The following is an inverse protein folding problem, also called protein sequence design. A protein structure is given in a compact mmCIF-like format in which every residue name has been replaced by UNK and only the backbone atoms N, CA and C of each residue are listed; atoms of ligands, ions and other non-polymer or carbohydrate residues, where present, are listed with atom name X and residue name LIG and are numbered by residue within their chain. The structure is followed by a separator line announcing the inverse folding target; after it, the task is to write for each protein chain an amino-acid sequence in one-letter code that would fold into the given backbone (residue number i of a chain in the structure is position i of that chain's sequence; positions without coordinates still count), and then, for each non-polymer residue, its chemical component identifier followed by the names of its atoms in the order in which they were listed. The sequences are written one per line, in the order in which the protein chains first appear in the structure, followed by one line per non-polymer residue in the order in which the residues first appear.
data_IF_938244750031
#
_entry.id   IF_938244750031
#
_cell.length_a   1.000
_cell.length_b   1.000
_cell.length_c   1.000
_cell.angle_alpha   90.00
_cell.angle_beta   90.00
_cell.angle_gamma   90.00
#
_symmetry.space_group_name_H-M   'P 1'
#
loop_
_entity.id
_entity.type
_entity.pdbx_description
1 polymer ?
#
# COMPACT_ATOMS: atom_id res chain seq x y z
N UNK A 1 45.57 -17.64 -15.52
CA UNK A 1 45.12 -18.10 -16.69
C UNK A 1 43.74 -19.14 -16.48
N UNK A 2 42.86 -18.52 -17.57
CA UNK A 2 41.90 -19.09 -17.96
C UNK A 2 40.61 -18.78 -17.20
N UNK A 3 40.16 -17.36 -18.43
CA UNK A 3 38.87 -17.16 -18.65
C UNK A 3 38.40 -17.36 -20.15
N UNK A 4 37.07 -17.60 -20.68
CA UNK A 4 36.18 -17.49 -20.29
C UNK A 4 35.72 -18.43 -21.15
N UNK A 5 33.99 -18.84 -21.23
CA UNK A 5 33.39 -19.62 -22.52
C UNK A 5 31.70 -18.91 -22.31
N UNK A 6 31.68 -17.45 -23.10
CA UNK A 6 30.51 -17.13 -23.56
C UNK A 6 29.62 -18.45 -24.20
N UNK A 7 28.35 -18.54 -23.72
CA UNK A 7 27.34 -19.17 -25.33
C UNK A 7 25.68 -18.28 -24.63
N UNK A 8 25.64 -17.57 -25.62
CA UNK A 8 24.32 -17.06 -25.90
C UNK A 8 24.39 -17.72 -27.32
N UNK A 9 23.01 -18.37 -27.65
CA UNK A 9 22.51 -17.70 -28.13
C UNK A 9 20.31 -17.38 -28.55
N UNK A 10 20.36 -16.28 -28.87
CA UNK A 10 19.48 -16.36 -29.95
C UNK A 10 17.70 -16.66 -29.88
N UNK A 11 17.02 -15.73 -29.74
CA UNK A 11 15.75 -15.25 -30.59
C UNK A 11 14.52 -16.46 -30.36
N UNK A 12 13.45 -16.05 -30.28
CA UNK A 12 12.26 -15.93 -31.26
C UNK A 12 11.69 -14.75 -31.18
N UNK A 13 10.66 -14.37 -32.33
CA UNK A 13 9.64 -13.41 -32.30
C UNK A 13 8.40 -13.61 -32.94
N UNK A 14 7.72 -13.20 -32.99
CA UNK A 14 5.84 -13.48 -33.54
C UNK A 14 5.34 -13.48 -32.48
N UNK A 15 4.46 -12.60 -32.37
CA UNK A 15 3.29 -12.02 -33.63
C UNK A 15 1.69 -11.65 -33.08
N UNK A 16 1.81 -9.84 -33.63
CA UNK A 16 0.01 -9.08 -33.81
C UNK A 16 -0.96 -10.05 -34.17
N UNK A 17 -1.76 -10.06 -32.89
CA UNK A 17 -3.31 -9.81 -33.39
C UNK A 17 -3.74 -9.13 -32.60
N UNK A 18 -4.51 -7.83 -33.96
CA UNK A 18 -5.74 -7.18 -33.48
C UNK A 18 -6.76 -7.72 -33.37
N UNK A 19 -8.40 -7.27 -32.71
CA UNK A 19 -9.67 -7.69 -32.61
C UNK A 19 -9.74 -6.42 -31.96
N UNK A 20 -10.42 -5.76 -32.35
CA UNK A 20 -12.04 -4.75 -32.54
C UNK A 20 -13.28 -5.17 -33.32
N UNK A 21 -14.07 -4.34 -33.28
CA UNK A 21 -15.67 -4.99 -32.46
C UNK A 21 -16.50 -5.20 -33.63
N UNK A 22 -17.38 -5.42 -32.67
CA UNK A 22 -18.77 -6.01 -33.26
C UNK A 22 -19.53 -6.77 -32.77
N UNK A 23 -20.85 -6.38 -32.62
CA UNK A 23 -22.01 -6.36 -33.00
C UNK A 23 -23.38 -5.52 -32.21
N UNK A 24 -23.94 -4.92 -33.02
CA UNK A 24 -25.20 -4.27 -32.03
C UNK A 24 -26.37 -5.29 -31.66
N UNK A 25 -27.18 -4.96 -31.03
CA UNK A 25 -28.81 -5.45 -30.65
C UNK A 25 -29.17 -5.22 -29.74
N UNK A 26 -30.14 -4.89 -29.06
CA UNK A 26 -31.41 -4.10 -29.95
C UNK A 26 -32.45 -3.74 -29.08
N UNK A 27 -33.45 -3.19 -29.73
CA UNK A 27 -34.69 -2.21 -28.60
C UNK A 27 -35.82 -2.39 -27.81
N UNK A 28 -35.76 -2.05 -26.53
CA UNK A 28 -36.43 -2.90 -25.61
C UNK A 28 -37.11 -1.56 -24.99
N UNK A 29 -37.84 -0.46 -25.39
CA UNK A 29 -39.46 0.27 -25.22
C UNK A 29 -40.19 -0.19 -23.85
N UNK A 30 -40.30 0.32 -22.86
CA UNK A 30 -41.20 0.41 -22.18
C UNK A 30 -41.36 1.47 -21.32
N UNK A 31 -42.30 2.11 -21.97
CA UNK A 31 -43.43 3.06 -21.10
C UNK A 31 -43.74 3.22 -19.92
N UNK A 32 -43.84 3.34 -18.81
CA UNK A 32 -43.85 2.97 -17.47
C UNK A 32 -43.94 4.29 -16.45
N UNK A 33 -44.72 5.09 -16.57
CA UNK A 33 -45.03 6.61 -15.56
C UNK A 33 -45.41 6.10 -14.02
N UNK A 34 -44.54 6.68 -13.13
CA UNK A 34 -45.33 6.25 -12.09
C UNK A 34 -44.65 7.32 -11.37
N UNK A 35 -45.45 8.33 -10.27
CA UNK A 35 -45.28 9.57 -9.90
C UNK A 35 -43.85 9.62 -8.81
N UNK A 36 -43.53 10.43 -8.37
CA UNK A 36 -42.22 10.67 -7.60
C UNK A 36 -43.29 10.63 -6.37
N UNK A 37 -43.27 9.23 -5.81
CA UNK A 37 -43.48 9.42 -4.15
C UNK A 37 -42.33 10.10 -3.53
N UNK A 38 -42.61 11.50 -3.13
CA UNK A 38 -41.80 12.28 -1.32
C UNK A 38 -41.39 11.40 -0.68
N UNK A 39 -40.21 10.86 -0.84
CA UNK A 39 -39.66 10.29 0.04
C UNK A 39 -38.67 11.36 0.86
N UNK A 40 -38.84 12.32 1.37
CA UNK A 40 -37.95 12.79 1.98
C UNK A 40 -36.89 12.12 2.99
N UNK A 41 -35.89 11.49 2.18
CA UNK A 41 -34.70 11.79 3.06
C UNK A 41 -33.80 12.35 3.61
N UNK A 42 -34.47 12.95 4.40
CA UNK A 42 -33.02 14.06 5.37
C UNK A 42 -31.93 13.22 5.72
N UNK A 43 -31.39 13.81 4.62
CA UNK A 43 -30.14 13.78 5.42
C UNK A 43 -29.69 14.18 6.44
N UNK A 44 -29.24 12.99 7.20
CA UNK A 44 -28.78 12.56 8.73
C UNK A 44 -27.67 12.96 8.68
N UNK A 45 -26.92 14.49 8.24
CA UNK A 45 -25.62 14.47 8.27
C UNK A 45 -25.39 14.21 9.80
N UNK A 46 -25.49 12.89 10.39
CA UNK A 46 -24.66 12.56 11.55
C UNK A 46 -23.34 13.45 11.40
N UNK A 47 -23.09 14.38 11.91
CA UNK A 47 -21.67 15.00 11.81
C UNK A 47 -20.82 14.28 12.69
N UNK A 48 -20.04 13.40 12.13
CA UNK A 48 -18.95 12.23 12.55
C UNK A 48 -18.39 13.60 13.22
N UNK A 49 -18.27 13.21 14.32
CA UNK A 49 -17.40 14.18 15.80
C UNK A 49 -15.54 13.97 15.30
N UNK A 50 -15.11 15.31 15.47
CA UNK A 50 -13.62 15.09 15.06
C UNK A 50 -13.07 13.43 15.54
N UNK A 51 -13.10 12.91 16.55
CA UNK A 51 -12.75 11.75 17.52
C UNK A 51 -13.57 10.70 16.59
N UNK A 52 -14.67 10.91 15.70
CA UNK A 52 -15.16 9.46 15.25
C UNK A 52 -14.25 9.47 13.93
N UNK A 53 -14.06 10.55 13.46
CA UNK A 53 -13.05 10.75 11.94
C UNK A 53 -11.92 10.13 11.82
N UNK A 54 -11.20 10.57 13.55
CA UNK A 54 -9.71 10.09 13.46
C UNK A 54 -9.54 8.46 14.25
N UNK A 55 -11.36 8.07 15.05
CA UNK A 55 -11.13 6.71 14.97
C UNK A 55 -11.43 5.89 13.89
N UNK A 56 -12.33 6.34 13.07
CA UNK A 56 -12.15 5.37 11.43
C UNK A 56 -11.07 5.51 10.29
N UNK A 57 -10.12 6.88 10.40
CA UNK A 57 -8.77 7.07 10.09
C UNK A 57 -8.10 5.39 10.21
N UNK A 58 -7.60 5.75 11.83
CA UNK A 58 -6.90 4.67 12.54
C UNK A 58 -7.51 3.20 11.97
N UNK A 59 -8.39 2.76 12.40
CA UNK A 59 -8.61 1.48 11.43
C UNK A 59 -8.75 1.42 9.70
N UNK A 60 -8.43 2.78 8.84
CA UNK A 60 -8.01 2.17 8.22
C UNK A 60 -6.38 2.09 7.67
N UNK A 61 -5.95 2.65 8.56
CA UNK A 61 -4.61 3.32 8.37
C UNK A 61 -3.71 1.11 8.65
N UNK A 62 -4.64 1.26 10.22
CA UNK A 62 -3.99 0.21 10.73
C UNK A 62 -4.42 -1.55 9.22
N UNK A 63 -5.70 -1.13 8.48
CA UNK A 63 -5.66 -2.22 7.70
C UNK A 63 -4.80 -2.18 6.43
N UNK A 64 -4.17 -0.79 6.18
CA UNK A 64 -3.88 -0.17 4.87
C UNK A 64 -2.09 -0.93 5.38
N UNK A 65 -1.48 -0.84 6.60
CA UNK A 65 -0.37 -1.38 6.97
C UNK A 65 -0.07 -2.30 6.76
N UNK A 66 -1.27 -3.60 7.76
CA UNK A 66 -1.52 -4.81 7.73
C UNK A 66 -1.24 -5.58 6.17
N UNK A 67 -1.83 -4.72 5.44
CA UNK A 67 -1.74 -5.13 3.70
C UNK A 67 -0.54 -5.19 3.34
N UNK A 68 -0.26 -4.18 3.31
CA UNK A 68 1.25 -3.66 2.81
C UNK A 68 2.74 -4.56 3.56
N UNK A 69 2.40 -4.73 4.86
CA UNK A 69 3.19 -5.80 5.58
C UNK A 69 3.29 -7.33 4.79
N UNK A 70 2.12 -7.57 4.61
CA UNK A 70 2.03 -8.74 4.30
C UNK A 70 2.39 -8.71 2.89
N UNK A 71 2.64 -7.85 2.21
CA UNK A 71 2.75 -7.67 0.37
C UNK A 71 4.00 -7.29 0.41
N UNK A 72 5.05 -6.64 1.58
CA UNK A 72 6.26 -7.08 2.19
C UNK A 72 6.85 -8.20 2.27
N UNK A 73 6.57 -8.81 3.46
CA UNK A 73 6.45 -10.00 3.31
C UNK A 73 6.19 -10.90 2.58
N UNK A 74 5.96 -11.05 1.85
CA UNK A 74 5.42 -12.24 0.80
C UNK A 74 6.53 -12.03 -0.44
N UNK A 75 6.88 -10.64 -0.54
CA UNK A 75 8.48 -10.25 -1.55
C UNK A 75 9.42 -10.56 -1.21
N UNK A 76 9.61 -11.24 0.11
CA UNK A 76 11.18 -11.15 0.71
C UNK A 76 11.42 -12.67 0.71
N UNK A 77 12.70 -12.97 0.61
CA UNK A 77 13.17 -14.41 0.61
C UNK A 77 13.42 -14.43 2.31
N UNK A 78 13.73 -15.92 2.94
CA UNK A 78 13.35 -16.02 4.49
C UNK A 78 14.83 -15.15 5.11
N UNK A 79 16.19 -14.64 4.70
CA UNK A 79 17.26 -13.38 5.31
C UNK A 79 16.86 -12.63 5.30
N UNK A 80 15.98 -11.99 4.07
CA UNK A 80 15.68 -10.56 3.71
C UNK A 80 14.81 -10.41 4.87
N UNK A 81 13.16 -11.26 4.80
CA UNK A 81 12.69 -11.25 6.00
C UNK A 81 12.62 -11.05 7.09
N UNK A 82 14.04 -11.89 7.84
CA UNK A 82 14.21 -11.84 9.30
C UNK A 82 14.95 -9.99 9.30
N UNK A 83 15.50 -9.47 8.72
CA UNK A 83 16.15 -8.31 8.37
C UNK A 83 14.62 -7.18 8.55
N UNK A 84 13.46 -7.31 7.73
CA UNK A 84 12.94 -6.66 7.65
C UNK A 84 11.90 -6.81 9.23
N UNK A 85 11.92 -8.14 10.21
CA UNK A 85 11.43 -8.10 11.41
C UNK A 85 11.84 -7.13 12.13
N UNK A 86 13.35 -7.23 11.62
CA UNK A 86 14.44 -6.88 12.88
C UNK A 86 14.06 -5.24 12.93
N UNK A 87 13.89 -4.29 11.39
CA UNK A 87 13.93 -3.53 10.89
C UNK A 87 12.66 -2.38 11.52
N UNK A 88 11.26 -3.29 11.27
CA UNK A 88 10.13 -3.19 11.68
C UNK A 88 10.12 -3.16 13.45
N UNK A 89 10.43 -4.23 14.14
CA UNK A 89 10.89 -4.33 15.88
C UNK A 89 11.44 -2.77 15.83
N UNK A 90 12.74 -2.30 15.48
CA UNK A 90 13.69 -0.75 15.48
C UNK A 90 12.66 -0.08 15.18
N UNK A 91 12.06 -0.08 14.11
CA UNK A 91 10.81 0.92 14.14
C UNK A 91 9.75 1.58 14.89
N UNK A 92 9.29 0.17 15.55
CA UNK A 92 7.82 0.60 16.45
C UNK A 92 8.75 0.94 17.85
N UNK A 93 9.86 0.30 18.10
CA UNK A 93 10.54 1.13 19.54
C UNK A 93 10.82 2.67 19.36
N UNK A 94 11.71 3.07 18.56
CA UNK A 94 11.46 4.38 17.73
C UNK A 94 10.35 4.78 18.02
N UNK A 95 9.21 5.10 17.20
CA UNK A 95 8.10 5.54 17.09
C UNK A 95 7.18 5.59 17.93
N UNK A 96 7.79 4.48 19.81
CA UNK A 96 7.35 5.28 21.27
C UNK A 96 7.87 5.84 21.57
N UNK A 97 8.69 6.77 20.94
CA UNK A 97 9.36 8.19 21.29
C UNK A 97 9.16 8.87 20.26
N UNK A 98 9.42 10.33 20.75
CA UNK A 98 9.48 11.18 19.22
C UNK A 98 10.75 10.85 18.42
N UNK A 99 10.30 10.61 17.16
CA UNK A 99 11.55 10.23 16.14
C UNK A 99 12.37 11.15 15.97
N UNK A 100 13.49 11.34 16.04
CA UNK A 100 14.38 12.14 15.57
C UNK A 100 14.86 12.22 14.23
N UNK A 101 15.55 13.15 14.38
CA UNK A 101 16.35 12.86 12.58
C UNK A 101 17.70 12.42 12.63
N UNK A 102 18.10 11.76 13.39
CA UNK A 102 19.26 10.85 13.60
C UNK A 102 18.22 9.60 13.88
N UNK A 103 17.67 9.31 14.06
CA UNK A 103 16.59 8.04 14.08
C UNK A 103 16.01 7.52 12.37
N UNK A 104 15.80 8.54 12.12
CA UNK A 104 15.44 8.74 10.46
C UNK A 104 16.75 8.11 9.65
N UNK A 105 17.73 8.62 9.67
CA UNK A 105 19.12 8.56 9.19
C UNK A 105 19.24 7.04 9.73
N UNK A 106 19.57 6.84 11.09
CA UNK A 106 19.88 5.18 11.60
C UNK A 106 18.87 4.24 10.62
N UNK A 107 17.54 4.98 10.63
CA UNK A 107 16.73 3.93 9.93
C UNK A 107 16.93 3.74 8.61
N UNK A 108 17.34 4.92 7.46
CA UNK A 108 17.56 4.63 6.15
C UNK A 108 19.09 4.27 5.73
N UNK A 109 19.68 3.87 6.49
CA UNK A 109 21.28 3.05 6.60
C UNK A 109 20.87 1.95 6.61
N UNK A 110 20.12 1.41 7.66
CA UNK A 110 19.94 0.24 8.11
C UNK A 110 18.96 -0.36 6.76
N UNK A 111 17.69 0.25 6.22
CA UNK A 111 16.97 -0.03 4.87
C UNK A 111 18.35 -0.37 3.94
N UNK A 112 19.56 0.77 3.27
CA UNK A 112 20.11 0.65 2.24
C UNK A 112 20.97 -0.49 2.41
N UNK A 113 21.33 -0.66 3.57
CA UNK A 113 23.02 -1.93 4.06
C UNK A 113 22.19 -3.19 3.71
N UNK A 114 21.12 -3.26 4.46
CA UNK A 114 20.45 -4.84 4.60
C UNK A 114 19.74 -5.21 3.39
N UNK A 115 18.73 -4.38 2.81
CA UNK A 115 17.41 -4.52 1.65
C UNK A 115 18.67 -4.80 0.32
N UNK A 116 18.47 -5.36 -0.75
CA UNK A 116 18.54 -5.55 -2.18
C UNK A 116 18.38 -4.28 -2.80
N UNK A 117 19.34 -3.39 -2.82
CA UNK A 117 18.77 -2.12 -3.36
C UNK A 117 18.53 -2.18 -4.86
N UNK A 118 18.68 -3.54 -5.51
CA UNK A 118 17.76 -3.76 -6.53
C UNK A 118 16.55 -3.78 -6.50
N UNK A 119 15.89 -3.92 -5.23
CA UNK A 119 14.52 -4.25 -5.11
C UNK A 119 14.32 -2.81 -5.01
N UNK A 120 14.11 -1.50 -5.65
CA UNK A 120 13.72 -0.36 -5.70
C UNK A 120 12.18 -0.40 -4.67
N UNK A 121 11.47 -1.02 -5.95
CA UNK A 121 9.74 -1.53 -4.98
C UNK A 121 9.68 -2.12 -4.09
N UNK A 122 10.73 -2.73 -3.34
CA UNK A 122 10.55 -2.95 -1.82
C UNK A 122 11.14 -2.02 -0.76
N UNK A 123 11.71 -0.96 -1.27
CA UNK A 123 12.22 0.00 -0.02
C UNK A 123 11.15 0.85 -0.58
N UNK A 124 10.43 0.87 -1.50
CA UNK A 124 9.50 2.01 -1.73
C UNK A 124 8.55 1.61 -0.89
N UNK A 125 8.21 0.40 -0.71
CA UNK A 125 7.08 -0.40 0.42
C UNK A 125 7.24 -0.57 1.41
N UNK A 126 8.39 -0.41 2.14
CA UNK A 126 8.90 -0.08 3.38
C UNK A 126 9.10 1.33 3.55
N UNK A 127 9.32 2.34 2.86
CA UNK A 127 9.19 3.82 3.14
C UNK A 127 7.45 4.72 3.43
N UNK A 128 7.12 3.31 2.64
CA UNK A 128 5.30 3.54 2.76
C UNK A 128 4.45 3.06 3.98
N UNK A 129 5.28 2.14 4.48
CA UNK A 129 4.79 1.13 5.90
C UNK A 129 4.97 1.89 6.77
N UNK A 130 6.52 2.78 7.07
CA UNK A 130 6.81 3.93 7.79
C UNK A 130 5.77 4.91 7.80
N UNK A 131 5.68 5.80 6.89
CA UNK A 131 5.07 6.74 6.56
C UNK A 131 3.25 6.48 7.12
N UNK A 132 3.01 5.27 6.70
CA UNK A 132 1.73 4.85 7.37
C UNK A 132 1.78 4.65 9.05
N UNK A 133 2.60 3.96 9.39
CA UNK A 133 2.77 3.69 10.56
C UNK A 133 2.87 4.96 11.60
N UNK A 134 3.54 5.75 11.23
CA UNK A 134 3.80 7.12 11.92
C UNK A 134 2.10 8.55 11.65
N UNK A 135 1.52 8.14 10.41
CA UNK A 135 0.37 9.03 10.39
C UNK A 135 -0.63 8.31 11.61
N UNK A 136 -0.23 6.80 11.29
CA UNK A 136 -1.47 6.27 12.63
C UNK A 136 -1.52 6.48 13.59
N UNK A 137 0.04 6.68 14.40
CA UNK A 137 0.61 6.98 15.64
C UNK A 137 0.11 8.49 16.01
N UNK A 138 -0.10 9.77 15.00
CA UNK A 138 -0.46 10.64 15.31
C UNK A 138 -2.00 10.57 15.39
N UNK A 139 -2.66 10.09 14.56
CA UNK A 139 -3.87 9.77 15.24
C UNK A 139 -4.49 9.33 16.20
N UNK A 140 -3.83 8.48 16.68
CA UNK A 140 -3.86 7.55 18.01
C UNK A 140 -3.97 8.71 19.14
N UNK A 141 -2.65 8.95 19.14
CA UNK A 141 -2.25 10.37 19.97
C UNK A 141 -3.43 11.71 19.93
N UNK A 142 -3.99 11.55 19.06
CA UNK A 142 -5.26 12.79 19.14
C UNK A 142 -6.47 12.42 19.26
N UNK A 143 -6.49 11.19 19.22
CA UNK A 143 -7.55 10.01 20.28
C UNK A 143 -7.61 10.15 21.68
N UNK A 144 -6.16 9.96 22.18
CA UNK A 144 -5.91 9.53 23.79
C UNK A 144 -5.81 11.03 24.28
N UNK A 145 -5.71 12.24 23.56
CA UNK A 145 -6.22 13.33 24.04
C UNK A 145 -7.24 13.66 24.46
#
# INVERSE_FOLDING_TARGET
EFSPLVVEPAVRVSTSAEASPTSAGDAGHADGTRAPKSAARSPTSGGRSPTDKAAAKVARLTSQISRLYADVVRDLDEPARAVWDELYRLFQEKMAVDLTDEDQSEIERYVFEQLPTESTDLIWKVYKVLHLEQERDRCQRLLAG
#
